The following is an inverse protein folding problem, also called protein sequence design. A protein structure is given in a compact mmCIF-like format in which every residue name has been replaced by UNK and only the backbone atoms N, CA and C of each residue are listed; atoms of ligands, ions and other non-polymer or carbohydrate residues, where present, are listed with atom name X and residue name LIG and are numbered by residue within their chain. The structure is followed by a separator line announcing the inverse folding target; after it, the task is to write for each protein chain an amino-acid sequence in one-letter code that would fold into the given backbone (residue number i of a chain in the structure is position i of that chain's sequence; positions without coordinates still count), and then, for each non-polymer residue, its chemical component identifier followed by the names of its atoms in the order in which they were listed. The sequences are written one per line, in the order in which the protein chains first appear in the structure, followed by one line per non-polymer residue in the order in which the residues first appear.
data_IF_842659249347
#
_entry.id   IF_842659249347
#
_cell.length_a   1.000
_cell.length_b   1.000
_cell.length_c   1.000
_cell.angle_alpha   90.00
_cell.angle_beta   90.00
_cell.angle_gamma   90.00
#
_symmetry.space_group_name_H-M   'P 1'
#
loop_
_entity.id
_entity.type
_entity.pdbx_description
1 polymer ?
#
# COMPACT_ATOMS: atom_id res chain seq x y z
N UNK A 1 -15.32 -33.84 27.25
CA UNK A 1 -16.04 -32.09 27.09
C UNK A 1 -15.55 -31.02 27.10
N UNK A 2 -14.64 -30.96 27.76
CA UNK A 2 -14.46 -29.69 28.76
C UNK A 2 -12.98 -29.30 27.88
N UNK A 3 -12.26 -29.83 27.61
CA UNK A 3 -10.56 -29.96 27.03
C UNK A 3 -11.21 -29.19 25.75
N UNK A 4 -11.88 -29.64 24.83
CA UNK A 4 -11.95 -29.04 23.79
C UNK A 4 -12.58 -27.91 23.39
N UNK A 5 -13.60 -27.49 24.49
CA UNK A 5 -14.48 -26.16 24.40
C UNK A 5 -13.24 -25.37 24.79
N UNK A 6 -12.39 -25.46 25.57
CA UNK A 6 -11.31 -24.66 26.13
C UNK A 6 -10.28 -24.05 24.85
N UNK A 7 -10.03 -25.35 24.06
CA UNK A 7 -9.31 -25.16 23.05
C UNK A 7 -10.02 -24.11 22.16
N UNK A 8 -11.27 -24.17 22.01
CA UNK A 8 -11.74 -23.47 20.93
C UNK A 8 -12.10 -21.83 21.42
N UNK A 9 -12.37 -21.85 22.99
CA UNK A 9 -12.64 -20.61 23.23
C UNK A 9 -11.16 -20.19 23.30
N UNK A 10 -9.80 -20.95 23.59
CA UNK A 10 -8.24 -20.05 23.48
C UNK A 10 -8.32 -19.56 22.14
N UNK A 11 -8.49 -20.39 20.83
CA UNK A 11 -8.48 -20.23 19.66
C UNK A 11 -9.29 -18.78 19.47
N UNK A 12 -10.26 -18.77 19.84
CA UNK A 12 -11.23 -17.88 19.31
C UNK A 12 -10.82 -16.28 19.95
N UNK A 13 -10.75 -16.34 20.87
CA UNK A 13 -10.15 -15.20 22.02
C UNK A 13 -8.52 -14.60 21.32
N UNK A 14 -7.85 -15.50 20.85
CA UNK A 14 -6.68 -15.38 20.04
C UNK A 14 -7.43 -14.80 18.24
N UNK A 15 -8.14 -15.12 17.75
CA UNK A 15 -8.54 -14.47 16.40
C UNK A 15 -8.92 -13.02 16.86
N UNK A 16 -9.70 -12.78 17.99
CA UNK A 16 -10.79 -11.41 17.99
C UNK A 16 -9.40 -10.58 18.27
N UNK A 17 -8.49 -10.97 19.55
CA UNK A 17 -7.36 -10.22 19.91
C UNK A 17 -6.55 -9.58 18.62
N UNK A 18 -6.04 -10.39 17.90
CA UNK A 18 -5.12 -10.44 16.83
C UNK A 18 -6.00 -9.33 16.04
N UNK A 19 -7.31 -9.59 15.63
CA UNK A 19 -8.39 -9.00 14.57
C UNK A 19 -8.12 -7.49 14.89
N UNK A 20 -8.06 -7.52 16.40
CA UNK A 20 -8.76 -6.22 16.79
C UNK A 20 -7.11 -5.27 17.03
N UNK A 21 -5.54 -5.78 16.75
CA UNK A 21 -5.04 -5.35 16.82
C UNK A 21 -4.29 -5.14 15.71
N UNK A 22 -4.70 -5.62 14.32
CA UNK A 22 -4.70 -5.59 12.63
C UNK A 22 -5.49 -4.27 12.32
N UNK A 23 -6.95 -3.99 13.12
CA UNK A 23 -7.93 -3.04 12.79
C UNK A 23 -7.20 -1.78 13.10
N UNK A 24 -7.18 -2.05 14.59
CA UNK A 24 -6.26 -0.61 14.83
C UNK A 24 -4.90 -0.08 14.51
N UNK A 25 -3.80 -0.78 13.90
CA UNK A 25 -3.30 -0.09 12.90
C UNK A 25 -3.93 -0.17 11.95
N UNK A 26 -4.58 -0.62 11.33
CA UNK A 26 -5.45 -0.01 9.44
C UNK A 26 -6.12 1.25 10.13
N UNK A 27 -6.39 1.48 10.99
CA UNK A 27 -6.92 3.07 11.18
C UNK A 27 -6.31 4.14 10.92
N UNK A 28 -4.97 3.80 11.95
CA UNK A 28 -4.32 5.20 12.36
C UNK A 28 -3.73 5.55 10.73
N UNK A 29 -3.10 4.15 9.90
CA UNK A 29 -2.56 4.06 8.32
C UNK A 29 -3.07 4.11 6.85
N UNK A 30 -3.61 3.05 7.22
CA UNK A 30 -4.40 2.71 6.27
C UNK A 30 -5.56 3.05 6.13
N UNK A 31 -6.44 3.26 6.20
CA UNK A 31 -8.19 3.72 6.34
C UNK A 31 -8.04 4.97 5.44
N UNK A 32 -7.83 6.41 6.12
CA UNK A 32 -7.32 7.21 5.41
C UNK A 32 -6.88 7.74 4.43
N UNK A 33 -5.91 6.70 3.66
CA UNK A 33 -5.36 6.31 2.41
C UNK A 33 -6.26 5.68 1.73
N UNK A 34 -6.76 4.72 2.45
CA UNK A 34 -8.08 4.15 1.39
C UNK A 34 -9.07 4.66 1.68
N UNK A 35 -9.35 5.59 2.52
CA UNK A 35 -10.48 6.82 2.10
C UNK A 35 -10.08 7.91 0.58
N UNK A 36 -9.05 8.01 0.72
CA UNK A 36 -8.73 9.42 -0.18
C UNK A 36 -8.45 9.05 -1.41
N UNK A 37 -7.81 7.51 -1.43
CA UNK A 37 -7.67 6.87 -2.87
C UNK A 37 -8.03 5.47 -2.85
N UNK A 38 -9.38 5.38 -2.43
CA UNK A 38 -9.80 3.77 -3.02
C UNK A 38 -9.60 2.76 -4.29
N UNK A 39 -8.84 1.87 -4.29
CA UNK A 39 -9.10 1.34 -5.69
C UNK A 39 -10.30 0.44 -5.84
N UNK A 40 -10.72 1.13 -7.33
CA UNK A 40 -11.99 0.07 -7.10
C UNK A 40 -11.49 -0.96 -8.49
N UNK A 41 -10.25 -1.23 -8.59
CA UNK A 41 -9.70 -2.37 -9.15
C UNK A 41 -8.05 -2.74 -8.99
N UNK A 42 -7.77 -3.83 -9.44
CA UNK A 42 -6.45 -3.98 -9.46
C UNK A 42 -5.51 -3.08 -10.70
N UNK A 43 -5.02 -2.87 -11.41
CA UNK A 43 -4.67 -2.35 -12.57
C UNK A 43 -3.69 -3.65 -12.81
N UNK A 44 -3.29 -3.14 -14.17
CA UNK A 44 -1.66 -4.10 -14.50
C UNK A 44 -0.74 -3.17 -14.87
N UNK A 45 0.02 -4.18 -14.36
CA UNK A 45 1.57 -3.54 -14.19
C UNK A 45 2.73 -4.56 -13.53
N UNK A 46 3.58 -3.69 -13.19
CA UNK A 46 4.26 -4.51 -12.50
C UNK A 46 4.49 -4.85 -11.05
N UNK A 47 4.25 -6.04 -10.96
CA UNK A 47 3.85 -6.76 -9.53
C UNK A 47 4.96 -7.45 -8.44
N UNK A 48 4.68 -6.80 -7.42
CA UNK A 48 5.67 -7.35 -5.95
C UNK A 48 4.90 -7.52 -4.64
N UNK A 49 5.35 -8.59 -4.51
CA UNK A 49 4.73 -9.65 -3.32
C UNK A 49 5.79 -9.09 -2.08
N UNK A 50 5.17 -9.42 -1.16
CA UNK A 50 6.19 -9.09 0.26
C UNK A 50 6.67 -8.17 0.35
N UNK A 51 6.24 -6.80 0.20
CA UNK A 51 7.10 -5.66 -0.14
C UNK A 51 6.20 -5.13 1.24
N UNK A 52 7.40 -4.36 1.54
CA UNK A 52 7.26 -3.23 2.74
C UNK A 52 7.45 -1.63 1.96
N UNK A 53 6.17 -1.47 3.05
CA UNK A 53 6.21 0.50 3.09
C UNK A 53 5.52 1.16 4.03
N UNK A 54 6.25 2.60 4.94
CA UNK A 54 5.66 2.79 5.84
C UNK A 54 4.66 4.08 5.45
N UNK A 55 3.38 4.40 5.76
CA UNK A 55 2.60 5.69 5.46
C UNK A 55 2.37 6.05 6.49
N UNK A 56 2.93 7.14 7.23
CA UNK A 56 3.30 8.28 7.98
C UNK A 56 4.08 7.66 9.70
N UNK A 57 3.33 7.20 10.01
CA UNK A 57 3.67 6.48 11.41
C UNK A 57 3.99 4.74 11.50
N UNK A 58 2.68 4.21 10.53
CA UNK A 58 2.42 2.84 10.34
C UNK A 58 3.32 2.42 9.35
N UNK A 59 3.98 1.49 10.03
CA UNK A 59 4.35 0.25 9.01
C UNK A 59 4.56 -0.94 9.09
N UNK A 60 4.23 -1.86 7.75
CA UNK A 60 3.74 -2.35 6.72
C UNK A 60 5.12 -3.54 5.99
N UNK A 61 5.97 -4.64 7.25
CA UNK A 61 6.94 -4.59 6.59
C UNK A 61 6.62 -6.23 5.86
N UNK A 62 6.97 -6.71 4.82
CA UNK A 62 6.80 -7.73 4.26
C UNK A 62 5.43 -7.92 4.39
N UNK A 63 4.56 -7.36 4.30
CA UNK A 63 2.78 -8.01 4.27
C UNK A 63 2.19 -7.26 3.01
N UNK A 64 2.66 -6.86 2.03
CA UNK A 64 2.10 -6.17 1.03
C UNK A 64 2.32 -6.57 -0.71
N UNK A 65 1.53 -6.58 -1.29
CA UNK A 65 1.35 -6.57 -2.72
C UNK A 65 1.44 -5.24 -3.21
N UNK A 66 1.90 -4.85 -4.06
CA UNK A 66 2.24 -3.58 -4.77
C UNK A 66 2.09 -4.20 -6.16
N UNK A 67 1.51 -2.92 -6.94
CA UNK A 67 1.20 -2.71 -8.20
C UNK A 67 1.94 -1.44 -8.99
N UNK A 68 3.23 -1.48 -9.65
CA UNK A 68 3.61 -0.11 -10.22
C UNK A 68 2.71 0.08 -12.00
N UNK A 69 1.62 0.60 -11.96
CA UNK A 69 1.00 0.48 -13.38
C UNK A 69 0.89 2.18 -13.66
N UNK A 70 0.44 2.21 -15.26
CA UNK A 70 0.52 3.38 -15.51
C UNK A 70 -0.66 4.12 -14.61
N UNK A 71 -1.65 3.92 -14.39
CA UNK A 71 -2.73 4.67 -13.83
C UNK A 71 -2.47 5.44 -12.06
N UNK A 72 -1.37 4.36 -11.53
CA UNK A 72 -0.79 4.87 -10.41
C UNK A 72 0.02 3.39 -9.58
N UNK A 73 0.12 4.08 -8.38
CA UNK A 73 0.90 2.97 -7.24
C UNK A 73 -0.14 2.09 -6.88
N UNK A 74 -0.78 0.84 -7.21
CA UNK A 74 -1.56 0.20 -6.15
C UNK A 74 -1.05 -0.71 -4.91
N UNK A 75 -1.82 -0.96 -4.13
CA UNK A 75 -1.46 -1.41 -2.88
C UNK A 75 -2.68 -2.49 -1.82
N UNK A 76 -1.96 -3.31 -1.92
CA UNK A 76 -2.90 -4.73 -1.28
C UNK A 76 -2.45 -5.20 -0.37
N UNK A 77 -2.33 -5.28 1.21
CA UNK A 77 -2.14 -6.44 2.00
C UNK A 77 -2.60 -7.95 1.63
N UNK A 78 -1.49 -8.75 1.81
CA UNK A 78 -1.60 -10.27 1.70
C UNK A 78 -3.25 -10.63 2.36
N UNK A 79 -3.59 -11.41 1.91
CA UNK A 79 -5.12 -12.30 2.59
C UNK A 79 -5.10 -12.15 3.83
N UNK A 80 -4.45 -12.37 4.38
CA UNK A 80 -4.37 -12.65 6.44
C UNK A 80 -4.40 -11.25 7.14
N UNK A 81 -3.94 -10.60 6.35
CA UNK A 81 -3.85 -8.67 6.99
C UNK A 81 -4.73 -7.50 6.29
N UNK A 82 -5.41 -8.36 5.37
CA UNK A 82 -6.48 -7.51 3.99
C UNK A 82 -7.91 -7.27 5.23
N UNK A 83 -7.67 -7.76 5.78
CA UNK A 83 -9.00 -7.67 7.17
C UNK A 83 -9.45 -6.11 7.62
N UNK A 84 -9.93 -5.12 7.58
CA UNK A 84 -10.23 -3.73 7.58
C UNK A 84 -9.25 -2.78 6.69
N UNK A 85 -8.37 -3.56 6.16
CA UNK A 85 -7.20 -2.89 4.78
C UNK A 85 -7.57 -2.75 3.36
N UNK A 86 -8.35 -2.13 2.95
CA UNK A 86 -8.98 -1.93 1.84
C UNK A 86 -7.99 -1.89 0.52
N UNK A 87 -8.13 -2.59 -0.38
CA UNK A 87 -6.96 -1.37 -1.59
C UNK A 87 -7.13 -0.38 -2.12
N UNK A 88 -5.73 0.35 -1.73
CA UNK A 88 -5.18 1.73 -2.14
C UNK A 88 -4.72 1.72 -3.73
N UNK A 89 -5.42 2.65 -4.30
CA UNK A 89 -4.30 2.92 -5.75
C UNK A 89 -4.24 4.72 -5.97
N UNK A 90 -2.98 4.97 -5.66
CA UNK A 90 -3.06 6.28 -5.26
C UNK A 90 -2.04 7.09 -6.80
N UNK A 91 -3.07 7.59 -7.58
CA UNK A 91 -2.93 7.85 -8.75
C UNK A 91 -1.30 9.13 -9.18
N UNK A 92 -0.58 8.80 -10.15
CA UNK A 92 0.47 9.37 -10.11
C UNK A 92 0.37 10.84 -9.63
N UNK A 93 -0.29 11.72 -10.53
CA UNK A 93 -0.77 13.31 -10.16
C UNK A 93 -1.31 13.49 -8.82
N UNK A 94 -1.48 12.31 -7.93
CA UNK A 94 -1.49 12.67 -6.45
C UNK A 94 0.17 12.83 -5.64
N UNK A 95 0.91 12.55 -6.67
CA UNK A 95 2.38 12.81 -6.00
C UNK A 95 3.28 14.18 -5.89
N UNK A 96 3.16 14.83 -5.00
CA UNK A 96 3.40 15.78 -5.18
C UNK A 96 4.72 16.45 -5.13
N UNK A 97 6.20 15.08 -4.41
CA UNK A 97 7.23 15.28 -4.41
C UNK A 97 7.95 13.75 -4.01
N UNK A 98 9.32 13.62 -4.86
CA UNK A 98 9.70 12.92 -4.15
C UNK A 98 11.24 12.87 -3.93
N UNK A 99 11.30 12.63 -2.84
CA UNK A 99 12.63 12.38 -1.26
C UNK A 99 13.46 11.46 -1.84
N UNK A 100 14.61 11.63 -2.20
CA UNK A 100 15.67 10.00 -2.22
C UNK A 100 15.87 10.43 -0.37
N UNK A 101 15.82 9.27 0.18
CA UNK A 101 16.50 8.95 1.42
C UNK A 101 17.37 7.15 1.53
N UNK A 102 18.15 7.46 2.68
CA UNK A 102 19.19 6.94 3.22
C UNK A 102 19.33 5.46 2.56
N UNK A 103 19.73 4.12 2.31
CA UNK A 103 19.95 3.25 1.92
C UNK A 103 18.38 2.55 1.00
N UNK A 104 18.97 3.65 -0.27
CA UNK A 104 17.95 2.97 -1.45
C UNK A 104 16.11 3.61 -1.29
N UNK A 105 15.71 4.17 0.44
CA UNK A 105 14.52 4.41 0.61
C UNK A 105 14.21 6.10 -0.58
N UNK A 106 12.75 5.85 -0.88
CA UNK A 106 12.03 6.51 -1.41
C UNK A 106 11.18 7.18 -0.59
N UNK A 107 10.94 8.05 -0.50
CA UNK A 107 9.95 9.45 0.06
C UNK A 107 8.97 9.56 -0.58
N UNK A 108 7.74 9.43 -1.08
CA UNK A 108 6.59 10.14 -1.64
C UNK A 108 5.80 11.34 -0.86
N UNK A 109 5.48 12.38 -0.98
CA UNK A 109 4.82 13.48 -0.37
C UNK A 109 3.57 13.51 -1.37
N UNK A 110 2.53 12.93 -0.71
CA UNK A 110 1.29 12.87 -1.41
C UNK A 110 0.24 14.30 -1.36
N UNK A 111 -0.43 14.81 -1.84
CA UNK A 111 -1.41 15.68 -2.09
C UNK A 111 -2.53 15.95 -0.78
N UNK A 112 -2.86 14.94 -0.20
CA UNK A 112 -3.11 15.04 1.50
C UNK A 112 -2.32 15.07 2.18
N UNK A 113 -0.99 15.55 1.96
CA UNK A 113 -0.25 15.89 2.98
C UNK A 113 0.46 14.61 3.67
N UNK A 114 0.37 13.36 3.33
CA UNK A 114 0.53 12.18 3.79
C UNK A 114 1.89 11.42 3.19
N UNK A 115 3.20 11.31 3.92
CA UNK A 115 4.06 10.50 3.58
C UNK A 115 4.36 9.20 3.30
N UNK A 116 4.52 8.85 2.08
CA UNK A 116 4.47 7.50 1.78
C UNK A 116 6.35 6.80 1.71
N UNK A 117 6.79 6.01 2.39
CA UNK A 117 8.15 5.47 2.09
C UNK A 117 8.47 3.91 1.56
N UNK A 118 9.40 3.93 0.39
CA UNK A 118 9.26 2.75 -0.06
C UNK A 118 10.58 2.19 0.13
N UNK A 119 11.14 1.24 0.36
CA UNK A 119 12.90 0.04 0.06
C UNK A 119 12.82 -0.43 -1.23
N UNK A 120 14.32 -0.35 -1.56
CA UNK A 120 14.82 -1.45 -2.48
C UNK A 120 14.09 -1.54 -4.03
N UNK A 121 13.83 -2.09 -4.11
CA UNK A 121 13.46 -2.65 -5.76
C UNK A 121 11.85 -1.89 -5.71
N UNK A 122 11.34 -1.73 -5.22
CA UNK A 122 9.42 -0.88 -5.47
C UNK A 122 10.26 0.99 -5.19
N UNK A 123 10.96 0.89 -4.45
CA UNK A 123 11.75 2.77 -4.83
C UNK A 123 12.20 2.62 -6.20
N UNK A 124 12.95 1.81 -6.48
CA UNK A 124 13.59 2.04 -8.08
C UNK A 124 12.46 2.32 -8.64
N UNK A 125 11.56 1.09 -8.53
CA UNK A 125 10.68 1.33 -9.61
C UNK A 125 9.59 1.88 -10.16
N UNK A 126 9.45 2.79 -8.45
CA UNK A 126 8.32 4.29 -8.76
C UNK A 126 9.47 5.05 -9.21
N UNK A 127 10.58 5.48 -8.66
CA UNK A 127 11.36 6.17 -9.86
C UNK A 127 11.61 6.43 -10.79
N UNK A 128 11.74 5.25 -10.97
CA UNK A 128 11.60 4.81 -12.84
C UNK A 128 10.89 5.13 -13.63
N UNK A 129 9.68 4.90 -13.23
CA UNK A 129 8.04 5.43 -13.54
C UNK A 129 7.90 6.77 -13.39
N UNK A 130 8.24 7.32 -12.44
CA UNK A 130 8.03 9.25 -12.41
C UNK A 130 8.87 9.35 -13.34
N UNK A 131 10.28 9.18 -13.56
CA UNK A 131 10.94 9.66 -14.24
C UNK A 131 11.24 9.64 -16.26
N UNK A 132 10.37 8.51 -16.08
CA UNK A 132 9.43 8.23 -17.07
C UNK A 132 8.79 9.13 -17.62
N UNK A 133 7.26 9.47 -16.65
CA UNK A 133 6.21 10.36 -16.66
C UNK A 133 6.93 12.07 -16.69
N UNK A 134 7.89 12.17 -16.38
CA UNK A 134 8.30 13.42 -16.50
C UNK A 134 8.99 13.44 -18.05
N UNK A 135 9.49 12.38 -18.68
CA UNK A 135 9.72 12.82 -20.14
C UNK A 135 8.76 12.85 -21.14
N UNK A 136 8.38 11.92 -20.88
CA UNK A 136 6.59 11.63 -21.77
C UNK A 136 5.49 13.05 -21.61
N UNK A 137 5.48 13.93 -22.24
CA UNK A 137 4.52 14.57 -21.54
C UNK A 137 2.82 13.85 -21.80
N UNK A 138 1.90 13.61 -20.84
CA UNK A 138 0.73 13.27 -20.65
C UNK A 138 0.06 13.39 -21.63
N UNK A 139 -0.01 14.39 -22.63
CA UNK A 139 -0.32 14.60 -24.13
C UNK A 139 -0.49 13.15 -24.84
N UNK A 140 0.58 12.51 -24.80
CA UNK A 140 0.10 10.75 -26.06
C UNK A 140 -0.23 10.54 -25.49
N UNK A 141 -1.37 10.15 -24.05
CA UNK A 141 -1.93 9.37 -23.39
C UNK A 141 -3.58 9.67 -24.18
N UNK A 142 -3.48 9.81 -25.41
CA UNK A 142 -5.00 9.78 -26.09
C UNK A 142 -5.84 8.31 -25.77
N UNK A 143 -6.82 8.45 -25.30
CA UNK A 143 -7.87 6.98 -24.99
C UNK A 143 -7.76 6.32 -26.41
N UNK A 144 -7.83 5.03 -26.56
CA UNK A 144 -7.96 4.18 -27.41
C UNK A 144 -9.87 4.46 -27.71
N UNK A 145 -9.99 4.97 -28.55
CA UNK A 145 -10.88 5.53 -29.51
C UNK A 145 -11.78 4.16 -29.52
#
# INVERSE_FOLDING_TARGET
MTVLTFVLAAIAGWLVVWSGIISLIGWVGWKPMARDYPAQHEPEGKRFTWSSVRIGMSSYNSVLTIVVSAEGFYMKPIRMFAYNHPPILIPWSAVQAVEPGLFGRVKLRLDNGKTLSLWGRIGKAVQQQLDWLDTEPIETMEAPR
#
